data_IF_374001532601
#
_entry.id   IF_374001532601
#
_cell.length_a   1.000
_cell.length_b   1.000
_cell.length_c   1.000
_cell.angle_alpha   90.00
_cell.angle_beta   90.00
_cell.angle_gamma   90.00
#
_symmetry.space_group_name_H-M   'P 1'
#
loop_
_entity.id
_entity.type
_entity.pdbx_description
1 polymer ?
#
# COMPACT_ATOMS: atom_id res chain seq x y z
N UNK A 1 -52.82 -22.97 -2.06
CA UNK A 1 -51.89 -24.31 -1.41
C UNK A 1 -50.78 -23.77 -0.75
N UNK A 2 -50.60 -23.77 0.51
CA UNK A 2 -49.63 -22.74 1.16
C UNK A 2 -47.48 -24.03 0.56
N UNK A 3 -46.95 -23.96 -0.04
CA UNK A 3 -46.19 -24.30 0.25
C UNK A 3 -45.16 -24.19 1.30
N UNK A 4 -45.81 -24.46 2.45
CA UNK A 4 -45.30 -24.04 3.70
C UNK A 4 -45.51 -25.13 4.66
N UNK A 5 -44.98 -26.01 4.32
CA UNK A 5 -44.75 -27.55 5.34
C UNK A 5 -43.30 -27.45 5.77
N UNK A 6 -42.37 -26.89 5.30
CA UNK A 6 -40.50 -26.38 5.87
C UNK A 6 -40.87 -26.53 7.32
N UNK A 7 -40.24 -26.98 8.12
CA UNK A 7 -39.73 -27.04 9.17
C UNK A 7 -38.58 -25.43 9.77
N UNK A 8 -39.58 -24.72 10.28
CA UNK A 8 -38.75 -23.63 10.54
C UNK A 8 -37.30 -23.68 10.48
N UNK A 9 -36.67 -24.59 11.56
CA UNK A 9 -35.44 -24.62 11.51
C UNK A 9 -34.75 -25.24 9.82
N UNK A 10 -35.91 -25.27 8.86
CA UNK A 10 -34.99 -25.70 7.32
C UNK A 10 -34.95 -24.73 6.29
N UNK A 11 -36.18 -23.47 6.91
CA UNK A 11 -36.80 -22.27 6.09
C UNK A 11 -35.10 -21.25 6.51
N UNK A 12 -35.32 -21.39 7.71
CA UNK A 12 -33.80 -20.33 8.70
C UNK A 12 -32.40 -21.02 7.37
N UNK A 13 -32.02 -22.26 7.87
CA UNK A 13 -30.31 -22.54 6.90
C UNK A 13 -30.83 -22.75 5.64
N UNK A 14 -31.89 -22.80 4.77
CA UNK A 14 -31.91 -22.25 3.45
C UNK A 14 -31.60 -20.80 3.35
N UNK A 15 -32.40 -19.74 4.14
CA UNK A 15 -32.18 -18.48 3.87
C UNK A 15 -30.91 -17.94 4.44
N UNK A 16 -30.28 -18.62 5.33
CA UNK A 16 -28.72 -18.50 5.39
C UNK A 16 -28.13 -18.67 4.10
N UNK A 17 -28.02 -20.02 3.97
CA UNK A 17 -26.96 -20.58 3.03
C UNK A 17 -26.97 -19.51 1.34
N UNK A 18 -28.37 -19.17 0.89
CA UNK A 18 -28.30 -17.93 0.37
C UNK A 18 -28.01 -16.68 0.17
N UNK A 19 -28.16 -16.35 1.71
CA UNK A 19 -27.41 -14.87 2.33
C UNK A 19 -25.90 -15.02 1.90
N UNK A 20 -25.19 -15.82 2.21
CA UNK A 20 -23.75 -16.43 2.44
C UNK A 20 -23.06 -16.52 1.09
N UNK A 21 -24.01 -17.04 0.12
CA UNK A 21 -23.46 -16.95 -1.08
C UNK A 21 -23.34 -15.96 -1.85
N UNK A 22 -25.12 -15.11 -1.66
CA UNK A 22 -24.88 -14.05 -2.54
C UNK A 22 -24.08 -12.76 -1.71
N UNK A 23 -23.74 -12.66 -0.06
CA UNK A 23 -22.79 -12.26 -0.06
C UNK A 23 -21.00 -12.52 -0.56
N UNK A 24 -20.67 -13.71 -0.39
CA UNK A 24 -19.24 -14.07 -0.94
C UNK A 24 -19.09 -14.35 -2.56
N UNK A 25 -20.29 -14.19 -3.11
CA UNK A 25 -20.20 -13.94 -4.40
C UNK A 25 -19.80 -12.11 -4.62
N UNK A 26 -20.51 -11.16 -4.05
CA UNK A 26 -19.98 -9.72 -3.57
C UNK A 26 -17.99 -9.57 -3.45
N UNK A 27 -18.04 -10.93 -2.17
CA UNK A 27 -16.19 -10.59 -1.55
C UNK A 27 -15.71 -11.37 -3.04
N UNK A 28 -15.94 -11.93 -3.98
CA UNK A 28 -14.99 -12.58 -4.58
C UNK A 28 -14.71 -11.18 -6.34
N UNK A 29 -15.50 -10.17 -6.25
CA UNK A 29 -15.33 -8.93 -7.01
C UNK A 29 -13.28 -9.11 -7.01
N UNK A 30 -13.18 -8.54 -8.17
CA UNK A 30 -11.46 -9.00 -8.78
C UNK A 30 -10.64 -7.67 -8.15
N UNK A 31 -10.38 -7.59 -7.04
CA UNK A 31 -9.56 -6.55 -6.13
C UNK A 31 -8.35 -7.17 -5.96
N UNK A 32 -7.18 -6.66 -6.11
CA UNK A 32 -5.65 -7.06 -5.77
C UNK A 32 -4.84 -6.98 -5.05
N UNK A 33 -5.14 -5.99 -4.48
CA UNK A 33 -4.30 -5.37 -3.50
C UNK A 33 -3.84 -6.14 -2.28
N UNK A 34 -5.26 -6.13 -1.53
CA UNK A 34 -4.89 -7.70 -0.46
C UNK A 34 -4.30 -8.60 -0.29
N UNK A 35 -4.19 -8.90 -1.47
CA UNK A 35 -3.74 -10.42 -1.79
C UNK A 35 -2.13 -10.55 -1.88
N UNK A 36 -1.70 -9.38 -1.38
CA UNK A 36 0.23 -9.72 -1.59
C UNK A 36 0.33 -9.07 0.22
N UNK A 37 -0.90 -9.49 0.91
CA UNK A 37 -0.60 -8.69 2.16
C UNK A 37 0.32 -10.23 2.70
N UNK A 38 1.37 -10.36 3.51
CA UNK A 38 1.11 -11.31 4.62
C UNK A 38 0.54 -11.00 5.72
N UNK A 39 -0.79 -12.56 6.35
CA UNK A 39 -1.58 -12.18 7.11
C UNK A 39 -0.96 -12.89 8.76
N UNK A 40 -1.02 -11.81 9.42
CA UNK A 40 -0.32 -12.04 11.46
C UNK A 40 -1.55 -12.35 12.40
N UNK A 41 -1.65 -13.59 12.75
CA UNK A 41 -2.84 -12.87 13.90
C UNK A 41 -1.70 -12.50 15.12
N UNK A 42 -2.79 -11.58 15.60
CA UNK A 42 -2.25 -10.84 16.99
C UNK A 42 -3.47 -11.38 18.11
N UNK A 43 -3.00 -11.50 19.42
CA UNK A 43 -3.40 -12.10 20.37
C UNK A 43 -4.39 -11.54 20.32
N UNK A 44 -5.47 -11.68 21.09
CA UNK A 44 -6.64 -11.44 22.19
C UNK A 44 -6.10 -10.25 23.42
N UNK A 45 -6.45 -9.59 23.86
CA UNK A 45 -6.15 -8.82 25.49
C UNK A 45 -4.89 -8.38 25.10
N UNK A 46 -4.57 -8.10 24.18
CA UNK A 46 -2.53 -7.09 24.22
C UNK A 46 -2.82 -5.82 23.42
N UNK A 47 -3.95 -5.61 23.08
CA UNK A 47 -4.16 -4.04 22.83
C UNK A 47 -4.39 -4.14 21.22
N UNK A 48 -4.71 -2.47 21.18
CA UNK A 48 -5.18 -2.27 19.79
C UNK A 48 -4.10 -2.05 18.62
N UNK A 49 -2.71 -1.81 19.68
CA UNK A 49 -1.55 -1.55 18.29
C UNK A 49 -0.75 -2.64 18.99
N UNK A 50 0.16 -3.48 18.31
CA UNK A 50 0.97 -4.02 18.36
C UNK A 50 2.46 -3.02 17.84
N UNK A 51 3.99 -3.25 18.57
CA UNK A 51 5.06 -3.21 17.61
C UNK A 51 5.67 -4.61 17.29
N UNK A 52 5.86 -4.45 16.36
CA UNK A 52 6.69 -5.51 15.02
C UNK A 52 8.39 -5.06 15.29
N UNK A 53 8.70 -5.90 15.48
CA UNK A 53 10.48 -6.18 15.70
C UNK A 53 10.73 -6.46 14.31
N UNK A 54 11.64 -6.11 13.93
CA UNK A 54 12.65 -6.63 12.57
C UNK A 54 14.08 -6.41 12.73
N UNK A 55 14.93 -7.84 13.03
CA UNK A 55 16.67 -7.90 12.57
C UNK A 55 16.71 -6.56 11.40
N UNK A 56 18.11 -5.84 11.76
CA UNK A 56 18.52 -5.27 10.42
C UNK A 56 19.68 -6.06 10.28
N UNK A 57 19.94 -5.77 9.19
CA UNK A 57 21.55 -6.95 8.33
C UNK A 57 22.60 -6.02 9.36
N UNK A 58 23.71 -6.79 9.43
CA UNK A 58 25.47 -6.73 9.64
C UNK A 58 26.06 -6.41 8.80
N UNK A 59 27.36 -5.31 8.88
CA UNK A 59 28.19 -5.38 8.07
C UNK A 59 28.97 -6.95 7.50
N UNK A 60 29.58 -7.09 6.46
CA UNK A 60 29.90 -8.13 6.68
C UNK A 60 31.59 -7.98 7.15
N UNK A 61 31.91 -8.92 7.82
CA UNK A 61 33.73 -9.08 8.16
C UNK A 61 34.75 -9.13 7.28
N UNK A 62 35.82 -8.36 6.52
CA UNK A 62 36.10 -8.57 5.34
C UNK A 62 37.69 -8.58 5.93
N UNK A 63 37.89 -7.83 7.27
CA UNK A 63 38.68 -8.06 7.83
C UNK A 63 39.50 -9.19 8.88
N UNK A 64 40.94 -9.94 8.65
CA UNK A 64 41.36 -10.47 8.85
C UNK A 64 41.57 -10.24 10.46
N UNK A 65 41.69 -10.95 12.02
CA UNK A 65 42.30 -10.78 13.00
C UNK A 65 43.45 -10.74 12.92
N UNK A 66 44.31 -9.60 13.18
CA UNK A 66 45.62 -9.87 13.45
C UNK A 66 46.87 -9.88 15.00
N UNK A 67 47.35 -10.29 15.61
CA UNK A 67 47.77 -10.63 17.13
C UNK A 67 47.96 -9.41 17.35
N UNK A 68 48.43 -8.27 16.58
CA UNK A 68 48.09 -7.01 17.35
C UNK A 68 47.00 -6.53 17.74
N UNK A 69 45.59 -6.56 17.04
CA UNK A 69 44.67 -6.43 17.17
C UNK A 69 43.56 -7.48 18.26
N UNK A 70 44.17 -8.58 18.38
CA UNK A 70 43.44 -9.47 19.41
C UNK A 70 44.85 -10.10 19.93
N UNK A 71 45.27 -9.05 20.95
CA UNK A 71 46.16 -9.40 22.21
C UNK A 71 45.64 -10.76 23.05
N UNK A 72 44.73 -10.76 23.50
CA UNK A 72 43.58 -11.67 24.07
C UNK A 72 42.81 -12.10 23.36
N UNK A 73 42.37 -13.85 23.69
CA UNK A 73 41.06 -14.26 23.06
C UNK A 73 39.33 -13.57 23.11
N UNK A 74 39.92 -12.74 23.68
CA UNK A 74 38.43 -11.85 24.44
C UNK A 74 39.05 -10.07 24.34
N UNK A 75 40.31 -9.85 24.56
CA UNK A 75 39.92 -8.27 24.41
C UNK A 75 40.83 -8.18 23.00
N UNK A 76 40.10 -6.67 22.30
CA UNK A 76 40.13 -6.43 21.02
C UNK A 76 39.24 -6.42 19.99
N UNK A 77 38.44 -7.17 20.06
CA UNK A 77 36.59 -7.17 19.30
C UNK A 77 36.23 -6.47 20.13
N UNK A 78 35.74 -5.28 19.14
CA UNK A 78 34.16 -4.68 19.99
C UNK A 78 33.06 -5.09 18.97
N UNK A 79 32.09 -5.15 20.10
CA UNK A 79 31.09 -6.24 19.99
C UNK A 79 30.28 -4.82 18.81
N UNK A 80 29.91 -5.56 17.68
CA UNK A 80 29.06 -4.62 16.40
C UNK A 80 27.36 -4.52 17.33
N UNK A 81 26.93 -3.86 17.50
CA UNK A 81 25.67 -3.98 17.41
C UNK A 81 24.75 -4.52 16.38
N UNK A 82 23.62 -5.25 16.83
CA UNK A 82 22.50 -5.04 16.15
C UNK A 82 21.51 -4.39 15.36
N UNK A 83 21.08 -3.75 14.61
CA UNK A 83 20.36 -3.03 14.31
C UNK A 83 18.87 -3.91 14.37
N UNK A 84 18.00 -3.22 15.12
CA UNK A 84 16.73 -3.48 15.26
C UNK A 84 15.60 -2.64 15.11
N UNK A 85 15.04 -2.67 14.38
CA UNK A 85 13.65 -1.69 13.56
C UNK A 85 12.54 -2.29 14.81
N UNK A 86 11.93 -1.31 14.85
CA UNK A 86 10.16 -1.53 15.14
C UNK A 86 9.32 -0.52 14.05
N UNK A 87 8.23 -1.20 14.12
CA UNK A 87 7.20 -1.03 13.14
C UNK A 87 5.32 -1.05 14.20
N UNK A 88 4.84 -0.18 13.78
CA UNK A 88 3.46 -0.09 14.32
C UNK A 88 2.30 -1.07 13.32
N UNK A 89 1.67 -1.87 13.95
CA UNK A 89 0.45 -2.41 13.60
C UNK A 89 -0.64 -2.09 14.73
N UNK A 90 -1.51 -1.10 13.72
CA UNK A 90 -2.98 -0.87 14.44
C UNK A 90 -3.81 -0.97 13.84
N UNK A 91 -5.06 -1.72 14.64
CA UNK A 91 -5.77 -2.29 14.60
C UNK A 91 -7.12 -1.45 14.87
N UNK A 92 -8.22 -1.35 14.01
CA UNK A 92 -9.23 -0.73 13.68
C UNK A 92 -10.72 -1.49 13.36
N UNK A 93 -11.52 -0.89 13.95
CA UNK A 93 -12.65 -1.84 13.35
C UNK A 93 -13.47 -0.72 12.44
N UNK A 94 -13.79 -1.57 11.13
CA UNK A 94 -14.48 -1.18 9.68
C UNK A 94 -16.32 -1.95 9.62
N UNK A 95 -17.02 -1.14 9.43
CA UNK A 95 -18.10 -1.76 9.55
C UNK A 95 -19.30 -0.43 8.63
N UNK A 96 -20.08 -1.51 8.25
CA UNK A 96 -21.30 -0.58 7.36
C UNK A 96 -22.39 -1.44 7.29
N UNK A 97 -23.82 -0.74 7.29
CA UNK A 97 -25.05 -1.60 7.77
C UNK A 97 -26.13 -1.02 6.45
N UNK A 98 -26.58 -2.15 5.96
CA UNK A 98 -28.00 -1.06 5.26
C UNK A 98 -29.16 -1.94 5.93
N UNK A 99 -30.27 -0.92 6.27
CA UNK A 99 -31.74 -1.05 6.65
C UNK A 99 -32.59 -1.03 5.70
N UNK A 100 -33.57 -2.68 5.55
CA UNK A 100 -34.45 -2.89 5.05
C UNK A 100 -35.80 -3.12 5.66
N UNK A 101 -36.78 -1.78 4.84
CA UNK A 101 -37.91 -1.86 5.65
C UNK A 101 -38.99 -3.07 4.93
N UNK A 102 -39.40 -4.06 5.58
CA UNK A 102 -40.19 -5.03 5.28
C UNK A 102 -41.65 -4.92 4.21
N UNK A 103 -42.11 -3.64 4.61
CA UNK A 103 -43.23 -3.62 4.07
C UNK A 103 -42.82 -3.02 2.57
N UNK A 104 -42.12 -1.90 2.50
CA UNK A 104 -41.60 -1.38 1.39
C UNK A 104 -41.06 -2.00 0.34
N UNK A 105 -40.12 -3.37 0.73
CA UNK A 105 -39.73 -4.52 0.26
C UNK A 105 -40.56 -5.38 -0.61
N UNK A 106 -42.03 -5.68 0.32
CA UNK A 106 -43.03 -6.36 -0.38
C UNK A 106 -43.68 -5.34 -1.51
N UNK A 107 -43.55 -4.27 -1.56
CA UNK A 107 -44.33 -3.71 -2.94
C UNK A 107 -42.98 -3.21 -3.96
N UNK A 108 -41.63 -3.46 -3.73
CA UNK A 108 -40.48 -3.78 -4.72
C UNK A 108 -40.76 -4.99 -5.53
N UNK A 109 -40.39 -4.59 -6.71
CA UNK A 109 -40.55 -5.40 -7.99
C UNK A 109 -38.99 -6.46 -7.55
N UNK A 110 -37.98 -5.93 -7.06
CA UNK A 110 -36.88 -6.68 -6.37
C UNK A 110 -36.42 -7.64 -5.43
N UNK A 111 -36.22 -8.70 -5.46
CA UNK A 111 -35.91 -9.33 -4.10
C UNK A 111 -34.35 -8.50 -3.41
N UNK A 112 -34.82 -7.64 -2.66
CA UNK A 112 -34.09 -6.12 -2.15
C UNK A 112 -33.29 -6.93 -1.40
N UNK A 113 -33.76 -7.68 -0.57
CA UNK A 113 -32.95 -8.19 0.29
C UNK A 113 -31.79 -8.83 -0.11
N UNK A 114 -31.48 -9.99 -1.03
CA UNK A 114 -30.37 -10.69 -1.29
C UNK A 114 -29.31 -9.51 -2.33
N UNK A 115 -30.10 -8.63 -3.06
CA UNK A 115 -29.73 -7.48 -3.53
C UNK A 115 -28.51 -6.66 -2.28
N UNK A 116 -29.34 -6.41 -1.51
CA UNK A 116 -28.26 -5.32 -0.34
C UNK A 116 -27.13 -6.46 0.62
N UNK A 117 -27.44 -7.80 0.69
CA UNK A 117 -26.08 -8.87 0.73
C UNK A 117 -25.40 -8.68 -0.22
N UNK A 118 -25.74 -8.62 -1.28
CA UNK A 118 -24.22 -8.76 -2.30
C UNK A 118 -23.46 -7.53 -2.48
N UNK A 119 -24.35 -6.25 -2.48
CA UNK A 119 -23.92 -5.13 -2.33
C UNK A 119 -22.84 -4.93 -0.84
N UNK A 120 -23.68 -5.35 -0.44
CA UNK A 120 -22.64 -5.29 0.87
C UNK A 120 -21.60 -6.14 1.17
N UNK A 121 -21.18 -7.42 0.52
CA UNK A 121 -20.11 -8.37 0.27
C UNK A 121 -19.36 -7.29 -0.76
N UNK A 122 -19.95 -6.81 -2.12
CA UNK A 122 -19.24 -6.23 -2.62
C UNK A 122 -18.18 -4.61 -2.33
N UNK A 123 -18.71 -4.00 -1.16
CA UNK A 123 -18.63 -2.77 -0.79
C UNK A 123 -17.33 -3.14 0.36
N UNK A 124 -17.34 -4.63 1.35
CA UNK A 124 -16.92 -4.89 1.87
C UNK A 124 -15.42 -4.76 1.21
N UNK A 125 -15.40 -5.59 0.35
CA UNK A 125 -14.03 -6.29 -0.28
C UNK A 125 -13.63 -4.87 -1.18
N UNK A 126 -14.34 -4.00 -1.76
CA UNK A 126 -13.67 -2.54 -1.83
C UNK A 126 -13.21 -1.75 -0.83
N UNK A 127 -13.65 -1.97 0.83
CA UNK A 127 -13.37 -1.28 1.29
C UNK A 127 -11.85 -1.62 1.91
N UNK A 128 -11.48 -2.63 1.87
CA UNK A 128 -10.85 -3.86 2.34
C UNK A 128 -9.63 -3.46 1.49
N UNK A 129 -9.76 -3.71 -0.06
CA UNK A 129 -8.61 -3.53 -0.74
C UNK A 129 -8.14 -2.00 -0.86
N UNK A 130 -8.92 -1.07 -0.79
CA UNK A 130 -8.39 0.56 -0.52
C UNK A 130 -8.25 0.50 0.43
N UNK A 131 -8.03 -0.08 2.12
CA UNK A 131 -7.16 0.01 2.91
C UNK A 131 -5.86 -0.28 2.84
N UNK A 132 -6.01 -1.78 2.38
CA UNK A 132 -4.15 -2.30 1.58
C UNK A 132 -4.03 -1.36 0.51
N UNK A 133 -4.40 -0.60 -0.24
CA UNK A 133 -3.84 0.10 -1.52
C UNK A 133 -3.43 1.03 -0.70
N UNK A 134 -3.82 1.53 0.18
CA UNK A 134 -3.97 2.77 1.10
C UNK A 134 -2.51 2.91 1.95
N UNK A 135 -2.34 1.83 2.34
CA UNK A 135 -1.51 1.63 3.52
C UNK A 135 -0.16 1.24 2.86
N UNK A 136 -0.12 0.16 1.27
CA UNK A 136 0.79 0.35 0.54
C UNK A 136 1.29 1.36 0.26
N UNK A 137 0.62 2.24 -0.33
CA UNK A 137 1.11 3.40 -1.31
C UNK A 137 1.75 4.71 0.08
N UNK A 138 1.39 4.59 1.07
CA UNK A 138 1.51 5.52 2.64
C UNK A 138 2.96 5.01 2.54
N UNK A 139 3.21 3.78 2.57
CA UNK A 139 4.48 2.91 3.32
C UNK A 139 5.40 3.70 2.22
N UNK A 140 5.00 3.17 0.48
CA UNK A 140 6.36 3.32 -0.63
C UNK A 140 5.85 4.33 -1.72
N UNK A 141 5.11 5.21 -1.45
CA UNK A 141 5.25 6.81 -1.91
C UNK A 141 6.23 8.14 -0.57
N UNK A 142 5.60 7.12 0.68
CA UNK A 142 5.83 8.89 1.84
C UNK A 142 7.39 9.25 1.60
N UNK A 143 8.06 10.12 2.06
CA UNK A 143 9.02 11.07 2.21
C UNK A 143 9.23 11.48 0.90
N UNK A 144 8.36 11.20 -0.49
CA UNK A 144 8.45 11.87 -1.59
C UNK A 144 7.44 12.50 -2.30
N UNK A 145 7.63 14.23 -2.02
CA UNK A 145 6.63 15.28 -2.44
C UNK A 145 7.20 16.62 -2.87
N UNK A 146 6.75 17.35 -3.45
CA UNK A 146 7.04 18.43 -4.07
C UNK A 146 6.47 19.92 -3.05
N UNK A 147 7.47 20.76 -3.70
CA UNK A 147 7.12 22.37 -3.03
C UNK A 147 5.73 22.45 -3.61
N UNK A 148 4.53 23.04 -2.86
CA UNK A 148 3.28 23.42 -3.53
C UNK A 148 3.59 25.13 -4.08
N UNK A 149 4.21 26.03 -3.37
CA UNK A 149 4.09 27.13 -3.28
C UNK A 149 5.42 27.74 -3.66
N UNK A 150 6.00 28.61 -4.16
CA UNK A 150 7.25 29.10 -4.43
C UNK A 150 7.61 30.03 -4.02
N UNK A 151 8.67 30.27 -3.03
CA UNK A 151 9.28 31.01 -2.03
C UNK A 151 9.63 32.27 -2.55
N UNK A 152 9.01 33.41 -1.93
CA UNK A 152 9.19 34.74 -2.55
C UNK A 152 10.58 34.92 -1.94
N UNK A 153 11.12 34.97 -1.02
CA UNK A 153 12.35 34.90 -0.25
C UNK A 153 12.88 33.40 0.39
N UNK A 154 14.40 33.61 0.66
CA UNK A 154 14.67 32.47 1.25
C UNK A 154 13.94 31.84 2.79
N UNK A 155 13.77 31.25 3.36
CA UNK A 155 12.66 30.58 4.37
C UNK A 155 13.06 29.66 5.02
N UNK A 156 12.89 29.44 5.94
CA UNK A 156 12.82 27.86 6.52
C UNK A 156 11.86 27.29 6.71
N UNK A 157 10.86 27.32 6.16
CA UNK A 157 9.50 26.32 5.93
C UNK A 157 8.98 26.55 4.60
N UNK A 158 8.14 25.42 4.10
CA UNK A 158 8.36 25.37 2.36
C UNK A 158 6.76 24.33 3.02
N UNK A 159 6.10 24.64 1.57
CA UNK A 159 4.57 24.13 1.65
C UNK A 159 4.91 23.22 0.65
N UNK A 160 4.43 21.90 0.85
CA UNK A 160 4.21 20.47 -0.10
C UNK A 160 3.15 20.03 -0.11
N UNK A 161 2.68 19.50 -1.13
CA UNK A 161 1.45 18.66 -1.30
C UNK A 161 1.54 17.20 -0.13
N UNK A 162 2.46 16.69 0.17
CA UNK A 162 2.01 15.28 1.22
C UNK A 162 3.18 15.81 2.20
N UNK A 163 3.16 15.52 3.45
CA UNK A 163 3.77 15.25 4.50
C UNK A 163 4.09 13.54 4.80
N UNK A 164 3.65 13.05 4.63
CA UNK A 164 4.02 11.34 4.64
C UNK A 164 5.20 11.07 4.71
N UNK A 165 5.87 10.87 5.38
CA UNK A 165 7.01 9.99 5.71
C UNK A 165 8.16 11.23 6.17
N UNK A 166 7.76 12.51 6.22
CA UNK A 166 8.11 13.45 6.73
C UNK A 166 8.27 13.90 8.02
N UNK A 167 7.03 13.30 8.81
CA UNK A 167 6.50 13.48 10.14
C UNK A 167 7.52 12.77 11.58
N UNK A 168 7.73 11.42 11.04
CA UNK A 168 8.90 10.73 11.56
C UNK A 168 10.21 10.33 11.40
N UNK A 169 11.16 10.49 12.41
CA UNK A 169 12.38 9.09 12.05
C UNK A 169 12.84 8.62 12.49
N UNK A 170 13.52 7.66 12.23
CA UNK A 170 13.59 6.50 12.91
C UNK A 170 15.18 6.91 14.18
N UNK A 171 15.49 6.89 15.36
CA UNK A 171 16.21 7.08 16.16
C UNK A 171 16.12 5.49 17.31
N UNK A 172 17.21 4.95 16.94
CA UNK A 172 17.91 3.79 17.80
C UNK A 172 16.60 2.57 17.64
N UNK A 173 16.57 2.48 16.34
CA UNK A 173 15.32 1.55 16.25
C UNK A 173 13.95 1.56 16.05
N UNK A 174 13.48 3.13 16.62
CA UNK A 174 11.81 3.61 16.92
C UNK A 174 12.07 4.35 16.35
N UNK A 175 10.24 4.50 15.84
CA UNK A 175 9.93 5.89 15.14
C UNK A 175 9.25 6.93 16.35
N UNK A 176 10.18 8.05 16.10
CA UNK A 176 10.41 9.27 17.04
C UNK A 176 9.91 10.92 16.10
N UNK A 177 8.92 11.12 16.53
CA UNK A 177 8.83 12.41 15.20
C UNK A 177 9.62 13.20 15.65
N UNK A 178 9.56 13.94 14.08
CA UNK A 178 10.50 15.08 13.55
C UNK A 178 10.83 16.13 14.62
N UNK A 179 11.69 16.76 15.43
CA UNK A 179 11.92 17.94 15.68
C UNK A 179 13.35 18.19 16.02
N UNK A 180 13.75 19.55 16.59
CA UNK A 180 14.88 19.93 16.62
C UNK A 180 15.98 19.21 17.24
N UNK A 181 15.79 17.56 17.95
CA UNK A 181 16.74 17.02 18.45
C UNK A 181 16.84 15.78 17.85
N UNK A 182 15.42 15.49 17.20
CA UNK A 182 15.54 14.47 16.00
C UNK A 182 15.22 15.04 14.65
N UNK A 183 15.97 14.99 13.62
CA UNK A 183 16.35 15.74 12.43
C UNK A 183 16.58 14.56 11.48
N UNK A 184 15.44 15.08 10.21
CA UNK A 184 16.46 14.02 9.40
C UNK A 184 16.46 14.77 7.69
N UNK A 185 17.48 14.53 7.41
CA UNK A 185 17.80 14.88 5.91
C UNK A 185 16.89 14.94 4.81
N UNK A 186 16.74 15.73 4.42
CA UNK A 186 15.56 16.15 3.05
C UNK A 186 16.72 16.87 2.00
N UNK A 187 15.91 16.14 0.78
CA UNK A 187 16.50 16.93 -0.51
C UNK A 187 15.41 17.96 -0.56
N UNK A 188 15.65 19.45 -0.93
CA UNK A 188 14.73 20.13 -1.42
C UNK A 188 15.40 20.79 -3.07
N UNK A 189 14.93 19.89 -4.15
CA UNK A 189 15.79 20.68 -5.54
C UNK A 189 16.79 20.19 -5.71
N UNK A 190 17.63 20.64 -5.53
CA UNK A 190 19.00 20.25 -5.58
C UNK A 190 20.20 19.81 -4.42
N UNK A 191 20.13 20.39 -2.97
CA UNK A 191 20.24 20.85 -1.94
C UNK A 191 19.82 19.90 -0.99
N UNK A 192 20.28 19.58 -0.14
CA UNK A 192 20.14 18.87 1.29
C UNK A 192 19.71 19.62 2.55
N UNK A 193 18.88 19.63 3.03
CA UNK A 193 18.57 20.54 4.24
C UNK A 193 18.15 19.38 5.54
N UNK A 194 18.38 20.46 6.40
CA UNK A 194 17.75 18.91 7.73
C UNK A 194 16.57 19.60 8.28
N UNK A 195 15.37 19.07 8.17
CA UNK A 195 14.20 19.09 8.32
C UNK A 195 14.28 18.63 10.27
N UNK A 196 13.38 19.87 10.71
CA UNK A 196 13.35 19.82 11.96
C UNK A 196 11.84 19.52 12.55
N UNK A 197 10.68 19.37 11.44
CA UNK A 197 9.59 19.90 11.44
C UNK A 197 8.68 19.42 10.57
N UNK A 198 7.27 18.55 10.74
CA UNK A 198 6.51 18.38 9.62
C UNK A 198 4.93 18.57 9.87
N UNK A 199 3.90 20.01 9.86
CA UNK A 199 2.91 19.60 10.34
C UNK A 199 1.91 19.77 8.91
N UNK A 200 0.93 18.71 9.48
CA UNK A 200 -0.43 18.83 8.55
C UNK A 200 -1.10 20.11 8.14
N UNK A 201 -1.16 20.74 7.59
CA UNK A 201 -2.26 21.63 6.73
C UNK A 201 -4.08 22.03 7.29
N UNK A 202 -4.42 20.97 8.33
CA UNK A 202 -5.60 20.77 8.94
C UNK A 202 -6.46 20.73 7.97
N UNK A 203 -6.79 21.55 6.57
CA UNK A 203 -7.60 21.26 5.68
C UNK A 203 -8.02 20.85 4.70
N UNK A 204 -6.50 19.99 4.54
CA UNK A 204 -6.77 18.86 3.29
C UNK A 204 -6.21 17.49 3.48
N UNK A 205 -6.83 16.99 4.75
CA UNK A 205 -6.28 15.70 5.12
C UNK A 205 -7.43 14.74 3.99
N UNK A 206 -6.51 14.35 3.27
CA UNK A 206 -7.04 13.53 2.21
C UNK A 206 -7.35 11.94 2.47
N UNK A 207 -8.22 11.44 2.57
CA UNK A 207 -8.54 9.88 3.21
C UNK A 207 -7.80 9.49 1.78
N UNK A 208 -7.89 9.99 0.48
CA UNK A 208 -7.72 9.65 -0.37
C UNK A 208 -5.78 9.51 -0.78
N UNK A 209 -5.36 8.26 -1.69
CA UNK A 209 -3.96 8.58 -1.60
C UNK A 209 -2.64 9.79 -2.45
N UNK A 210 -3.86 10.82 -2.83
CA UNK A 210 -3.38 11.97 -2.84
C UNK A 210 -2.73 12.90 -1.92
N UNK A 211 -2.13 12.08 -0.57
CA UNK A 211 -1.47 12.64 0.57
C UNK A 211 -1.96 13.71 1.55
N UNK A 212 -1.33 14.14 2.25
CA UNK A 212 -1.80 14.97 3.14
C UNK A 212 -1.16 16.48 3.10
N UNK A 213 -1.41 17.52 2.56
CA UNK A 213 -0.77 18.62 2.40
C UNK A 213 -0.13 19.34 4.06
N UNK A 214 0.82 19.42 4.06
CA UNK A 214 1.56 20.74 4.91
C UNK A 214 2.63 21.29 4.96
N UNK A 215 3.45 21.74 6.07
CA UNK A 215 4.34 22.77 5.91
C UNK A 215 5.67 21.64 6.32
N UNK A 216 6.71 21.38 5.57
CA UNK A 216 7.95 21.17 6.09
C UNK A 216 8.89 22.18 7.30
N UNK A 217 9.47 22.26 8.05
CA UNK A 217 10.56 23.14 9.35
C UNK A 217 11.61 23.08 9.04
N UNK A 218 12.48 23.60 8.20
CA UNK A 218 14.25 23.42 8.17
C UNK A 218 15.02 23.47 9.19
N UNK A 219 16.01 23.51 9.80
CA UNK A 219 16.89 23.95 10.84
C UNK A 219 17.58 25.67 9.61
N UNK A 220 17.84 25.69 8.56
CA UNK A 220 18.49 26.55 7.88
C UNK A 220 17.36 27.11 6.75
N UNK A 221 17.65 28.13 6.67
CA UNK A 221 16.80 28.81 5.31
C UNK A 221 17.24 27.80 3.55
N UNK A 222 15.74 28.02 3.06
CA UNK A 222 15.97 27.11 1.84
C UNK A 222 15.96 28.06 0.59
N UNK A 223 17.05 28.01 -0.24
CA UNK A 223 16.80 28.80 -1.03
C UNK A 223 15.93 28.88 -1.78
N UNK A 224 15.32 30.19 -2.82
CA UNK A 224 14.54 30.64 -3.45
C UNK A 224 14.19 29.35 -4.82
N UNK A 225 15.71 29.33 -4.41
CA UNK A 225 15.65 28.05 -6.23
C UNK A 225 15.27 26.97 -5.97
N UNK A 226 15.70 26.48 -4.68
CA UNK A 226 15.09 24.67 -4.43
C UNK A 226 13.76 25.12 -3.85
N UNK A 227 13.39 26.33 -3.18
CA UNK A 227 11.89 26.49 -3.03
C UNK A 227 11.00 26.99 -3.90
N UNK A 228 11.12 26.53 -4.80
CA UNK A 228 10.23 26.67 -6.27
C UNK A 228 9.35 25.39 -6.53
N UNK A 229 8.16 26.17 -6.60
CA UNK A 229 6.93 25.43 -6.97
C UNK A 229 7.53 24.08 -7.76
N UNK A 230 7.14 22.63 -7.35
CA UNK A 230 7.74 21.87 -8.07
C UNK A 230 8.56 21.06 -8.03
N UNK A 231 9.36 21.95 -7.55
CA UNK A 231 10.60 21.29 -7.41
C UNK A 231 10.24 19.85 -6.12
N UNK A 232 11.46 18.99 -6.25
CA UNK A 232 10.93 17.75 -5.46
C UNK A 232 11.25 17.98 -4.09
N UNK A 233 10.64 17.17 -3.35
CA UNK A 233 11.42 17.16 -1.75
C UNK A 233 11.54 15.52 -1.51
N UNK A 234 12.90 15.03 -1.18
CA UNK A 234 13.05 13.56 -0.79
C UNK A 234 13.49 13.68 0.44
N UNK A 235 13.08 12.76 1.17
CA UNK A 235 13.13 12.42 2.69
C UNK A 235 14.94 11.45 2.62
N UNK A 236 15.87 11.37 2.98
CA UNK A 236 16.69 10.14 3.21
C UNK A 236 16.36 9.15 2.62
N UNK A 237 15.38 8.50 3.67
CA UNK A 237 15.18 7.17 4.11
C UNK A 237 13.69 6.84 3.40
N UNK A 238 13.19 7.49 2.24
CA UNK A 238 12.51 7.35 0.97
C UNK A 238 12.56 6.37 0.58
N UNK A 239 11.46 5.64 0.18
CA UNK A 239 11.62 3.90 -0.74
C UNK A 239 12.05 4.20 -2.19
N UNK A 240 12.49 3.40 -2.92
CA UNK A 240 12.96 3.70 -4.48
C UNK A 240 11.56 3.89 -5.36
N UNK A 241 11.13 4.99 -6.09
CA UNK A 241 10.69 5.42 -7.00
C UNK A 241 11.26 5.16 -8.56
N UNK A 242 10.68 4.82 -9.04
CA UNK A 242 11.03 4.33 -10.54
C UNK A 242 10.71 5.33 -12.04
N UNK A 243 11.28 5.71 -12.48
CA UNK A 243 10.88 6.53 -14.01
C UNK A 243 10.97 6.23 -15.09
N UNK A 244 10.50 6.04 -15.79
CA UNK A 244 11.20 5.55 -17.58
C UNK A 244 12.42 6.47 -17.86
N UNK A 245 13.42 6.31 -18.11
CA UNK A 245 14.69 6.65 -18.76
C UNK A 245 14.52 6.70 -20.22
N UNK A 246 15.66 7.62 -20.50
CA UNK A 246 15.55 8.38 -21.49
C UNK A 246 15.95 6.87 -22.43
N UNK A 247 16.64 6.10 -22.32
CA UNK A 247 17.11 4.72 -22.81
C UNK A 247 15.46 4.25 -23.78
N UNK A 248 14.90 4.11 -22.62
CA UNK A 248 13.72 3.17 -23.35
C UNK A 248 12.74 4.34 -24.13
N UNK A 249 13.11 5.56 -24.04
CA UNK A 249 11.92 6.77 -25.22
C UNK A 249 12.80 6.81 -26.58
N UNK A 250 14.06 5.95 -26.69
CA UNK A 250 14.33 6.01 -27.87
C UNK A 250 15.75 6.75 -27.87
N UNK A 251 16.12 7.45 -26.68
CA UNK A 251 17.73 8.08 -26.68
C UNK A 251 18.68 6.78 -26.01
N UNK A 252 20.10 7.20 -26.09
CA UNK A 252 21.00 6.94 -25.60
C UNK A 252 21.46 6.77 -24.01
N UNK A 253 20.72 7.51 -23.52
CA UNK A 253 21.27 7.62 -22.15
C UNK A 253 20.49 6.91 -20.87
N UNK A 254 20.66 6.40 -19.87
CA UNK A 254 20.21 5.66 -18.49
C UNK A 254 19.46 6.74 -17.88
N UNK A 255 19.64 8.25 -18.13
CA UNK A 255 19.28 9.39 -17.17
C UNK A 255 17.63 9.05 -17.43
N UNK A 256 17.38 8.63 -15.91
CA UNK A 256 16.03 8.60 -15.96
C UNK A 256 15.30 10.36 -15.19
N UNK A 257 14.19 10.46 -15.84
CA UNK A 257 13.42 11.40 -14.94
C UNK A 257 13.33 11.74 -13.88
N UNK A 258 14.00 12.57 -12.89
CA UNK A 258 13.99 13.14 -11.77
C UNK A 258 12.71 13.36 -10.82
N UNK A 259 11.57 14.25 -11.27
CA UNK A 259 10.46 14.55 -11.08
C UNK A 259 9.14 14.08 -11.61
N UNK A 260 8.47 14.25 -10.70
CA UNK A 260 6.67 14.34 -11.20
C UNK A 260 6.81 15.06 -12.35
N UNK A 261 7.15 16.31 -11.94
CA UNK A 261 6.43 17.65 -12.84
C UNK A 261 7.32 17.96 -14.58
N UNK A 262 8.43 16.67 -14.03
CA UNK A 262 9.60 16.54 -15.86
C UNK A 262 8.97 15.63 -15.97
N UNK A 263 8.07 15.04 -15.92
CA UNK A 263 7.03 13.64 -16.79
C UNK A 263 6.73 13.94 -18.02
N UNK A 264 6.92 13.07 -19.21
CA UNK A 264 6.13 14.17 -20.52
C UNK A 264 5.22 13.45 -21.17
N UNK A 265 4.86 13.31 -22.33
CA UNK A 265 3.91 12.43 -22.88
C UNK A 265 4.51 11.25 -23.51
N UNK A 266 5.78 11.31 -23.70
CA UNK A 266 6.85 10.19 -24.09
C UNK A 266 7.36 9.09 -22.62
N UNK A 267 6.70 10.04 -21.11
CA UNK A 267 7.19 9.23 -20.21
C UNK A 267 6.42 7.79 -20.14
N UNK A 268 5.83 6.70 -20.91
CA UNK A 268 4.83 5.46 -21.15
C UNK A 268 5.24 4.78 -20.30
N UNK A 269 4.41 4.07 -19.57
CA UNK A 269 5.09 2.58 -19.26
C UNK A 269 5.26 1.35 -20.20
N UNK A 270 7.10 1.13 -20.32
CA UNK A 270 7.71 0.45 -21.24
C UNK A 270 8.01 -1.18 -20.25
N UNK A 271 8.40 -1.67 -21.35
CA UNK A 271 9.11 -2.98 -20.59
C UNK A 271 10.39 -2.87 -20.11
N UNK A 272 11.41 -1.99 -20.46
CA UNK A 272 12.24 -1.70 -19.80
C UNK A 272 12.39 -0.85 -18.47
N UNK A 273 11.14 0.03 -17.93
CA UNK A 273 10.46 0.51 -17.20
C UNK A 273 10.19 -0.68 -15.72
N UNK A 274 10.17 -1.30 -16.34
CA UNK A 274 9.58 -2.73 -15.44
C UNK A 274 10.73 -3.30 -15.20
N UNK A 275 11.82 -3.99 -16.21
CA UNK A 275 13.25 -4.22 -15.73
C UNK A 275 14.02 -3.36 -14.79
N UNK A 276 14.17 -2.33 -14.83
CA UNK A 276 14.81 -1.30 -14.14
C UNK A 276 13.85 -1.24 -13.13
N UNK A 277 12.84 -1.40 -13.28
CA UNK A 277 11.81 -1.78 -11.47
C UNK A 277 12.34 -2.76 -10.67
N UNK A 278 12.38 -4.13 -11.50
CA UNK A 278 13.02 -5.34 -11.13
C UNK A 278 14.52 -5.47 -10.83
N UNK A 279 15.26 -4.78 -11.26
CA UNK A 279 16.89 -5.28 -11.07
C UNK A 279 16.34 -3.75 -9.57
N UNK A 280 15.94 -2.71 -9.12
CA UNK A 280 15.94 -2.10 -8.18
C UNK A 280 15.43 -3.08 -7.35
N UNK A 281 14.36 -3.56 -7.30
CA UNK A 281 13.44 -4.90 -6.24
C UNK A 281 14.71 -5.41 -5.85
N UNK A 282 15.27 -6.47 -6.70
CA UNK A 282 16.26 -7.63 -6.82
C UNK A 282 17.32 -7.16 -5.77
N UNK A 283 18.15 -5.89 -5.97
CA UNK A 283 19.24 -5.21 -5.25
C UNK A 283 18.99 -4.88 -4.53
N UNK A 284 17.80 -4.65 -4.03
CA UNK A 284 17.21 -3.95 -2.32
C UNK A 284 17.11 -4.99 -1.40
N UNK A 285 16.84 -6.06 -1.80
CA UNK A 285 15.51 -7.04 -1.04
C UNK A 285 16.66 -8.41 -0.72
N UNK A 286 17.37 -8.43 -1.88
CA UNK A 286 18.69 -9.82 -1.80
C UNK A 286 17.63 -11.12 -2.20
N UNK A 287 16.34 -10.48 -2.92
CA UNK A 287 15.46 -11.63 -3.18
C UNK A 287 15.86 -12.19 -4.44
N UNK A 288 16.33 -13.29 -4.92
CA UNK A 288 16.88 -13.76 -6.77
C UNK A 288 15.58 -14.06 -6.90
N UNK A 289 15.04 -15.30 -6.37
CA UNK A 289 14.05 -16.17 -7.05
C UNK A 289 12.22 -16.01 -7.07
N UNK A 290 11.80 -14.50 -5.99
CA UNK A 290 10.66 -14.61 -5.98
C UNK A 290 9.95 -14.53 -7.30
N UNK A 291 8.47 -14.76 -7.33
CA UNK A 291 7.60 -13.71 -8.37
C UNK A 291 7.27 -12.46 -7.91
N UNK A 292 7.26 -11.79 -8.50
CA UNK A 292 6.84 -10.34 -8.22
C UNK A 292 5.17 -10.13 -8.90
N UNK A 293 4.35 -9.67 -8.34
CA UNK A 293 3.15 -8.84 -8.58
C UNK A 293 3.37 -7.33 -8.86
N UNK A 294 2.37 -7.41 -10.37
CA UNK A 294 2.62 -5.52 -10.22
C UNK A 294 1.39 -5.41 -10.48
N UNK A 295 0.91 -4.20 -9.86
CA UNK A 295 -0.44 -3.80 -10.07
C UNK A 295 -0.65 -2.60 -10.57
N UNK A 296 -1.52 -2.73 -11.37
CA UNK A 296 -1.54 -1.50 -13.10
C UNK A 296 -2.88 -1.39 -13.66
N UNK A 297 -3.05 -0.15 -13.88
CA UNK A 297 -4.44 0.33 -14.52
C UNK A 297 -4.58 -0.43 -16.19
N UNK A 298 -5.49 -0.45 -17.17
CA UNK A 298 -5.75 -0.90 -17.56
C UNK A 298 -5.07 0.23 -19.19
N UNK A 299 -4.69 1.19 -18.43
CA UNK A 299 -4.27 1.83 -19.48
C UNK A 299 -2.76 2.02 -19.37
N UNK A 300 -2.29 1.61 -18.41
CA UNK A 300 -0.25 1.28 -18.20
C UNK A 300 -0.45 0.07 -18.79
N UNK A 301 -1.40 -1.20 -19.01
CA UNK A 301 -0.72 -2.16 -19.61
C UNK A 301 -1.01 -2.18 -20.99
N UNK A 302 -2.44 -1.08 -21.64
CA UNK A 302 -2.45 -0.44 -23.02
C UNK A 302 -0.81 -0.08 -23.54
N UNK A 303 -0.19 0.59 -22.57
CA UNK A 303 0.88 1.11 -22.87
C UNK A 303 1.73 0.02 -23.39
N UNK A 304 1.56 -0.77 -22.69
CA UNK A 304 2.90 -1.98 -22.19
C UNK A 304 2.48 -3.05 -24.12
N UNK A 305 1.33 -3.27 -24.32
CA UNK A 305 1.10 -3.21 -25.36
C UNK A 305 1.33 -2.90 -26.47
N UNK A 306 1.53 -1.71 -26.33
CA UNK A 306 1.91 -0.41 -27.55
C UNK A 306 3.26 -0.37 -27.77
N UNK A 307 4.76 -1.01 -26.70
CA UNK A 307 5.68 -1.13 -26.79
C UNK A 307 6.44 -1.98 -27.53
N UNK A 308 7.11 -1.64 -28.64
CA UNK A 308 8.10 -2.72 -29.36
C UNK A 308 8.93 -3.56 -29.13
N UNK A 309 9.39 -3.80 -28.05
CA UNK A 309 9.95 -5.19 -27.50
C UNK A 309 9.21 -5.66 -26.53
N UNK A 310 8.18 -5.02 -25.97
CA UNK A 310 7.09 -6.01 -25.62
C UNK A 310 6.67 -7.08 -27.07
N UNK A 311 5.71 -6.34 -28.10
CA UNK A 311 5.77 -6.56 -29.37
C UNK A 311 6.71 -7.54 -29.87
N UNK A 312 7.67 -7.72 -30.08
CA UNK A 312 8.44 -8.13 -30.29
C UNK A 312 8.86 -9.58 -29.98
N UNK A 313 8.95 -9.65 -28.20
CA UNK A 313 9.20 -10.88 -27.16
C UNK A 313 7.70 -11.84 -27.29
N UNK A 314 6.38 -11.39 -27.86
CA UNK A 314 5.37 -11.73 -28.25
C UNK A 314 5.02 -12.67 -29.65
N UNK A 315 6.24 -11.88 -30.66
CA UNK A 315 5.69 -12.11 -32.11
C UNK A 315 6.10 -13.90 -31.84
N UNK A 316 7.05 -14.08 -30.77
CA UNK A 316 7.84 -16.08 -31.00
C UNK A 316 6.95 -16.53 -30.03
N UNK A 317 5.82 -16.22 -29.74
CA UNK A 317 4.63 -16.66 -29.10
C UNK A 317 3.45 -17.07 -29.74
N UNK A 318 3.24 -17.68 -30.82
CA UNK A 318 2.18 -17.89 -31.81
C UNK A 318 1.22 -18.78 -31.25
N UNK A 319 -0.15 -18.07 -30.93
CA UNK A 319 -0.99 -19.01 -29.88
C UNK A 319 -0.95 -19.01 -28.39
N UNK A 320 -0.50 -17.98 -28.20
CA UNK A 320 -0.60 -17.62 -26.32
C UNK A 320 -2.14 -17.58 -26.32
N UNK A 321 -2.99 -17.76 -25.55
CA UNK A 321 -4.15 -17.44 -24.92
C UNK A 321 -3.99 -16.34 -24.37
N UNK A 322 -3.17 -15.62 -24.35
CA UNK A 322 -2.83 -14.41 -23.23
C UNK A 322 -3.12 -12.67 -24.19
N UNK A 323 -2.63 -12.85 -25.24
CA UNK A 323 -3.01 -12.41 -26.70
C UNK A 323 -4.20 -12.19 -26.86
N UNK A 324 -4.84 -13.44 -27.04
CA UNK A 324 -5.62 -13.49 -27.14
C UNK A 324 -7.62 -12.74 -26.45
N UNK A 325 -7.02 -12.93 -25.26
CA UNK A 325 -7.79 -12.00 -24.15
C UNK A 325 -7.10 -10.82 -23.71
N UNK A 326 -6.23 -9.91 -24.59
CA UNK A 326 -6.02 -8.94 -23.91
C UNK A 326 -5.43 -8.81 -22.50
N UNK A 327 -4.75 -9.60 -21.78
CA UNK A 327 -3.96 -9.40 -20.69
C UNK A 327 -2.95 -10.12 -20.47
N UNK A 328 -1.69 -9.83 -20.27
CA UNK A 328 -0.36 -10.30 -19.71
C UNK A 328 -1.05 -11.30 -18.58
N UNK A 329 -0.66 -12.72 -18.15
CA UNK A 329 -0.89 -13.12 -16.98
C UNK A 329 0.83 -13.22 -15.96
N UNK A 330 1.74 -13.37 -17.15
CA UNK A 330 3.17 -13.55 -16.37
C UNK A 330 4.08 -12.97 -17.56
N UNK A 331 5.23 -12.39 -17.32
CA UNK A 331 6.17 -11.96 -17.85
C UNK A 331 7.35 -12.01 -16.45
N UNK A 332 8.97 -12.21 -17.41
CA UNK A 332 10.52 -11.51 -16.39
C UNK A 332 10.10 -12.24 -15.08
N UNK A 333 9.09 -13.26 -14.65
CA UNK A 333 8.58 -13.67 -13.15
C UNK A 333 7.86 -12.23 -12.50
N UNK A 334 7.21 -11.57 -13.53
CA UNK A 334 6.18 -10.43 -12.53
C UNK A 334 4.45 -11.74 -13.31
N UNK A 335 4.00 -11.37 -12.29
CA UNK A 335 2.33 -11.36 -12.60
C UNK A 335 2.10 -10.28 -12.20
N UNK A 336 1.30 -10.05 -13.64
CA UNK A 336 0.30 -8.91 -13.90
C UNK A 336 -0.89 -8.30 -13.33
N UNK A 337 -1.13 -7.97 -12.80
CA UNK A 337 -2.34 -7.70 -11.75
C UNK A 337 -3.40 -6.37 -12.21
N UNK A 338 -4.52 -6.74 -13.14
CA UNK A 338 -4.71 -5.20 -14.07
C UNK A 338 -6.09 -4.78 -12.41
N UNK A 339 -6.11 -3.39 -12.32
CA UNK A 339 -6.51 -3.38 -11.33
C UNK A 339 -7.33 -1.90 -10.88
N UNK A 340 -8.89 -1.79 -11.08
CA UNK A 340 -9.50 -0.54 -11.64
C UNK A 340 -9.32 0.88 -10.52
N UNK A 341 -8.49 0.17 -9.11
CA UNK A 341 -8.39 0.86 -8.28
C UNK A 341 -7.04 1.46 -8.07
N UNK A 342 -6.41 1.48 -9.12
CA UNK A 342 -4.92 1.72 -9.39
C UNK A 342 -4.65 3.24 -8.99
N UNK A 343 -3.71 3.92 -8.46
CA UNK A 343 -3.91 5.43 -8.28
C UNK A 343 -3.62 6.02 -9.43
N UNK A 344 -3.87 7.49 -9.53
CA UNK A 344 -4.01 8.35 -10.53
C UNK A 344 -3.75 9.70 -10.31
N UNK A 345 -3.00 10.28 -10.99
CA UNK A 345 -2.88 11.96 -10.40
C UNK A 345 -2.75 12.68 -11.76
N UNK A 346 -3.42 14.12 -11.50
CA UNK A 346 -3.07 14.82 -12.72
C UNK A 346 -2.00 15.16 -12.44
N UNK A 347 -1.57 15.60 -14.30
CA UNK A 347 -0.02 16.33 -14.04
C UNK A 347 0.34 17.38 -13.56
N UNK A 348 1.37 17.92 -12.55
CA UNK A 348 1.08 19.12 -11.75
C UNK A 348 1.35 20.31 -13.06
N UNK A 349 1.96 20.60 -13.95
CA UNK A 349 2.32 21.35 -15.05
C UNK A 349 1.14 21.33 -16.32
N UNK A 350 0.84 20.26 -16.73
CA UNK A 350 -0.32 20.08 -17.88
C UNK A 350 -1.21 18.85 -17.63
N UNK A 351 -2.71 19.78 -17.47
CA UNK A 351 -3.44 19.15 -17.24
C UNK A 351 -4.37 18.06 -18.16
N UNK A 352 -3.86 17.81 -19.27
CA UNK A 352 -4.12 16.80 -20.24
C UNK A 352 -3.46 15.73 -20.07
N UNK A 353 -2.38 15.48 -18.84
CA UNK A 353 -1.76 14.53 -19.10
C UNK A 353 -1.96 13.58 -16.98
N UNK A 354 -2.11 12.41 -17.07
CA UNK A 354 -2.55 11.97 -16.22
C UNK A 354 -1.03 11.07 -16.04
N UNK A 355 -0.74 11.36 -14.44
CA UNK A 355 0.43 10.56 -14.08
C UNK A 355 -0.14 8.98 -13.28
N UNK A 356 0.47 8.00 -13.79
CA UNK A 356 0.29 6.82 -13.44
C UNK A 356 1.05 5.73 -12.40
N UNK A 357 0.46 5.30 -11.60
CA UNK A 357 1.71 4.45 -10.10
C UNK A 357 1.31 3.05 -9.82
N UNK A 358 1.84 2.23 -11.28
CA UNK A 358 1.94 0.96 -11.13
C UNK A 358 3.20 0.52 -10.15
N UNK A 359 2.90 -0.34 -9.34
CA UNK A 359 3.47 -0.66 -7.78
C UNK A 359 4.07 -2.05 -8.52
N UNK A 360 5.09 -2.32 -8.05
CA UNK A 360 5.96 -3.72 -7.99
C UNK A 360 6.04 -4.22 -6.66
N UNK A 361 5.70 -5.18 -6.30
CA UNK A 361 5.68 -5.69 -5.10
C UNK A 361 6.26 -7.26 -4.86
N UNK A 362 7.23 -7.52 -3.94
CA UNK A 362 7.58 -8.51 -3.63
C UNK A 362 6.45 -9.27 -2.29
N UNK A 363 6.53 -10.53 -1.68
CA UNK A 363 6.20 -10.77 -0.91
C UNK A 363 6.88 -10.56 0.11
N UNK A 364 5.87 -9.60 1.53
CA UNK A 364 6.13 -9.07 2.72
C UNK A 364 6.00 -7.62 2.25
N UNK A 365 5.74 -6.93 1.44
CA UNK A 365 5.23 -5.55 1.25
C UNK A 365 4.23 -5.29 2.09
N UNK A 366 3.27 -5.85 2.15
CA UNK A 366 2.47 -5.43 2.97
C UNK A 366 1.96 -6.53 4.08
N UNK A 367 2.15 -6.29 5.47
CA UNK A 367 1.36 -6.88 6.68
C UNK A 367 -0.26 -6.73 6.83
N UNK A 368 -0.52 -7.62 6.66
CA UNK A 368 -2.23 -7.23 7.11
C UNK A 368 -2.38 -8.24 8.83
N UNK A 369 -2.54 -7.31 10.09
CA UNK A 369 -3.12 -7.94 11.44
C UNK A 369 -4.62 -8.41 11.32
N UNK A 370 -5.29 -8.90 11.87
CA UNK A 370 -6.33 -9.65 12.34
C UNK A 370 -6.03 -10.03 14.07
N UNK A 371 -7.05 -10.17 14.62
CA UNK A 371 -7.45 -10.62 16.09
C UNK A 371 -7.36 -12.36 16.14
N UNK A 372 -6.81 -13.24 16.21
CA UNK A 372 -6.76 -14.46 16.62
C UNK A 372 -8.23 -15.25 17.59
N UNK A 373 -8.69 -15.69 16.89
CA UNK A 373 -10.34 -16.70 17.40
C UNK A 373 -11.26 -15.11 17.66
N UNK A 374 -11.34 -14.46 16.36
CA UNK A 374 -12.18 -13.67 16.22
C UNK A 374 -13.50 -14.24 15.46
N UNK A 375 -13.21 -15.68 14.86
CA UNK A 375 -14.70 -15.71 14.24
C UNK A 375 -15.49 -16.88 15.29
N UNK A 376 -14.57 -17.47 16.71
CA UNK A 376 -15.23 -17.99 17.65
C UNK A 376 -15.80 -16.81 18.78
N UNK A 377 -15.35 -15.90 18.97
CA UNK A 377 -16.17 -14.88 19.22
C UNK A 377 -17.42 -14.28 18.69
N UNK A 378 -17.27 -14.16 17.02
CA UNK A 378 -18.37 -13.87 16.29
C UNK A 378 -19.37 -14.70 16.44
N UNK A 379 -19.37 -15.74 16.80
CA UNK A 379 -20.12 -16.91 16.91
C UNK A 379 -21.01 -17.20 18.03
N UNK A 380 -20.06 -16.83 19.30
CA UNK A 380 -20.67 -16.85 20.05
C UNK A 380 -21.63 -15.73 21.01
N UNK A 381 -21.65 -14.25 19.71
CA UNK A 381 -21.82 -13.07 20.05
C UNK A 381 -23.08 -13.58 19.65
N UNK A 382 -23.84 -14.30 18.83
CA UNK A 382 -24.94 -14.82 17.92
C UNK A 382 -26.36 -14.93 19.13
N UNK A 383 -26.94 -14.02 19.45
CA UNK A 383 -28.09 -14.20 20.67
C UNK A 383 -29.32 -14.40 19.64
N UNK A 384 -30.31 -14.83 20.15
CA UNK A 384 -31.49 -15.05 19.66
C UNK A 384 -32.21 -14.48 18.51
N UNK A 385 -31.49 -12.70 18.68
CA UNK A 385 -32.08 -12.06 17.70
C UNK A 385 -31.12 -12.01 16.01
N UNK A 386 -30.27 -12.37 16.24
CA UNK A 386 -29.03 -11.99 15.19
C UNK A 386 -28.71 -13.63 14.53
N UNK A 387 -28.38 -13.68 13.24
CA UNK A 387 -27.38 -14.26 12.99
C UNK A 387 -25.90 -13.66 12.29
N UNK A 388 -25.53 -14.24 12.76
CA UNK A 388 -23.70 -13.99 12.45
C UNK A 388 -22.90 -15.47 11.94
N UNK A 389 -22.48 -14.55 10.58
CA UNK A 389 -21.62 -15.93 9.89
C UNK A 389 -20.17 -14.88 9.61
N UNK A 390 -19.51 -15.93 9.28
CA UNK A 390 -18.24 -15.17 8.79
C UNK A 390 -17.48 -15.79 7.44
N UNK A 391 -17.58 -14.69 6.71
CA UNK A 391 -17.28 -15.18 4.91
C UNK A 391 -16.18 -14.39 4.90
N UNK A 392 -14.77 -15.40 4.30
CA UNK A 392 -13.21 -14.93 4.02
C UNK A 392 -13.00 -13.72 4.78
N UNK A 393 -12.92 -13.78 6.17
CA UNK A 393 -12.40 -13.06 7.10
C UNK A 393 -13.38 -12.03 7.56
N UNK A 394 -14.29 -11.56 7.19
CA UNK A 394 -15.40 -10.91 7.29
C UNK A 394 -16.82 -11.13 7.82
N UNK A 395 -17.10 -10.80 9.30
CA UNK A 395 -18.42 -11.09 9.55
C UNK A 395 -19.42 -10.22 9.09
N UNK A 396 -20.43 -11.10 8.68
CA UNK A 396 -22.08 -10.62 8.20
C UNK A 396 -22.90 -10.83 9.74
N UNK A 397 -23.41 -9.88 9.54
CA UNK A 397 -24.85 -9.88 11.01
C UNK A 397 -25.84 -9.75 10.01
N UNK A 398 -27.27 -10.26 10.00
CA UNK A 398 -28.17 -10.19 9.75
C UNK A 398 -29.23 -10.02 11.05
N UNK A 399 -29.51 -8.90 11.99
CA UNK A 399 -30.16 -8.75 12.65
C UNK A 399 -32.23 -8.88 12.59
N UNK A 400 -32.41 -9.23 13.26
CA UNK A 400 -34.01 -9.37 13.59
C UNK A 400 -34.66 -8.03 13.50
N UNK A 401 -36.14 -7.76 13.50
CA UNK A 401 -35.98 -6.16 13.68
C UNK A 401 -36.75 -6.00 14.74
N UNK A 402 -35.96 -4.81 15.42
CA UNK A 402 -35.52 -4.28 16.89
C UNK A 402 -36.94 -2.56 17.42
N UNK A 403 -37.35 -2.34 15.97
CA UNK A 403 -38.07 -1.20 16.00
C UNK A 403 -39.71 -2.15 16.61
N UNK A 404 -40.64 -1.14 16.94
CA UNK A 404 -41.83 -1.63 17.79
C UNK A 404 -42.75 -2.02 16.89
N UNK A 405 -42.44 -1.75 15.79
CA UNK A 405 -43.36 -2.02 14.11
C UNK A 405 -42.86 -3.56 13.74
N UNK A 406 -41.90 -3.87 14.23
CA UNK A 406 -40.76 -4.94 14.09
C UNK A 406 -40.92 -5.18 12.12
N UNK A 407 -40.36 -3.87 11.36
CA UNK A 407 -40.84 -3.82 10.07
C UNK A 407 -39.34 -3.50 9.69
N UNK A 408 -37.84 -3.24 10.35
CA UNK A 408 -36.37 -3.04 10.02
C UNK A 408 -36.01 -4.29 9.97
N UNK A 409 -35.33 -4.51 9.07
CA UNK A 409 -34.51 -5.62 9.26
C UNK A 409 -32.82 -5.34 8.69
N UNK A 410 -31.72 -5.17 9.14
CA UNK A 410 -30.52 -5.15 9.27
C UNK A 410 -29.16 -5.40 9.23
N UNK A 411 -28.68 -5.41 7.90
CA UNK A 411 -27.53 -5.91 7.44
C UNK A 411 -26.38 -5.72 7.09
N UNK A 412 -25.76 -6.30 7.74
CA UNK A 412 -24.12 -5.21 8.40
C UNK A 412 -23.04 -6.29 8.21
N UNK A 413 -21.91 -5.80 7.60
CA UNK A 413 -20.66 -6.63 7.92
C UNK A 413 -19.74 -5.76 8.48
N UNK A 414 -18.84 -6.23 9.22
CA UNK A 414 -17.61 -5.62 9.98
C UNK A 414 -16.50 -6.59 9.60
N UNK A 415 -15.21 -5.65 10.06
CA UNK A 415 -14.17 -6.42 9.77
C UNK A 415 -12.95 -5.73 11.19
N UNK A 416 -12.43 -6.57 11.59
CA UNK A 416 -11.21 -5.67 12.12
C UNK A 416 -10.01 -6.07 12.13
N UNK A 417 -9.27 -5.05 11.63
CA UNK A 417 -7.57 -5.66 11.45
C UNK A 417 -7.04 -4.17 10.98
N UNK A 418 -6.07 -4.42 10.57
CA UNK A 418 -5.32 -3.12 10.13
C UNK A 418 -4.02 -3.42 9.04
N UNK A 419 -3.69 -2.73 8.26
CA UNK A 419 -2.40 -3.14 7.36
C UNK A 419 -1.01 -1.86 7.54
N UNK A 420 -0.02 -2.96 7.09
CA UNK A 420 1.51 -1.92 7.64
C UNK A 420 2.01 -1.91 6.33
N UNK A 421 2.44 -1.06 5.86
CA UNK A 421 4.03 -1.79 5.33
C UNK A 421 5.81 -1.74 6.38
N UNK A 422 6.37 -2.86 5.92
CA UNK A 422 7.35 -2.89 6.92
C UNK A 422 8.24 -1.51 6.51
N UNK A 423 9.00 -1.29 7.48
CA UNK A 423 9.91 -0.26 7.29
C UNK A 423 11.31 -0.77 7.25
N UNK A 424 12.22 0.09 7.21
CA UNK A 424 13.68 -0.07 7.03
C UNK A 424 14.48 1.19 7.02
N UNK A 425 15.18 0.96 8.02
CA UNK A 425 16.24 2.80 8.47
C UNK A 425 17.69 2.32 8.25
N UNK A 426 17.73 1.09 8.36
CA UNK A 426 19.01 0.84 8.17
C UNK A 426 19.99 1.44 6.88
N UNK A 427 20.81 2.53 6.98
CA UNK A 427 21.26 3.13 5.62
C UNK A 427 22.56 3.10 6.15
N UNK A 428 23.42 1.56 5.07
CA UNK A 428 24.83 1.41 5.27
C UNK A 428 24.95 0.81 4.23
N UNK A 429 26.02 1.84 3.01
CA UNK A 429 26.83 1.35 1.81
C UNK A 429 27.46 0.24 2.20
N UNK A 430 28.04 -0.23 3.21
CA UNK A 430 29.02 -1.78 3.31
C UNK A 430 28.41 -2.65 3.93
N UNK A 431 26.90 -2.80 4.06
CA UNK A 431 25.89 -3.55 3.51
C UNK A 431 25.23 -3.71 2.66
N UNK A 432 25.65 -4.84 2.02
CA UNK A 432 25.08 -5.21 0.55
C UNK A 432 23.96 -6.28 0.84
N UNK A 433 22.57 -6.30 0.13
CA UNK A 433 21.92 -5.27 -0.51
C UNK A 433 21.80 -4.10 -0.26
N UNK A 434 21.87 -3.80 0.73
CA UNK A 434 21.12 -2.55 1.52
C UNK A 434 22.04 -1.14 1.24
N UNK A 435 22.57 -1.05 0.58
CA UNK A 435 23.43 0.62 0.38
C UNK A 435 22.47 1.68 0.30
N UNK A 436 20.96 1.49 0.06
CA UNK A 436 20.04 2.74 -0.10
C UNK A 436 19.36 2.10 1.06
N UNK A 437 19.16 1.69 2.18
CA UNK A 437 18.30 1.37 3.25
C UNK A 437 16.84 0.96 2.71
N UNK A 438 16.44 -0.09 2.06
CA UNK A 438 15.53 -0.44 1.31
C UNK A 438 15.31 -2.07 2.23
N UNK A 439 15.93 -2.72 2.52
CA UNK A 439 16.14 -4.46 3.02
C UNK A 439 14.82 -4.92 2.87
N UNK A 440 14.29 -3.69 4.05
CA UNK A 440 12.57 -4.35 4.31
C UNK A 440 11.59 -3.87 3.47
N UNK A 441 11.70 -2.72 2.69
CA UNK A 441 10.69 -2.50 1.29
C UNK A 441 10.69 -3.27 0.28
N UNK A 442 10.03 -3.57 0.19
CA UNK A 442 9.62 -4.97 -0.63
C UNK A 442 8.69 -4.30 -2.10
N UNK A 443 8.87 -3.31 -2.15
CA UNK A 443 8.31 -2.82 -3.25
C UNK A 443 8.97 -1.61 -4.01
N UNK A 444 8.15 -1.34 -5.53
CA UNK A 444 8.81 -0.50 -6.34
C UNK A 444 7.76 0.29 -7.10
N UNK A 445 7.22 1.55 -6.70
CA UNK A 445 6.71 2.46 -7.56
C UNK A 445 7.21 2.79 -8.78
N UNK A 446 6.30 2.46 -10.05
CA UNK A 446 7.29 3.12 -11.32
C UNK A 446 6.16 4.35 -11.47
N UNK A 447 6.32 5.22 -11.72
CA UNK A 447 5.57 6.59 -12.07
C UNK A 447 5.56 6.81 -13.64
N UNK A 448 4.04 7.14 -14.13
CA UNK A 448 4.76 7.03 -15.75
C UNK A 448 3.35 8.32 -15.99
N UNK A 449 3.09 8.58 -17.62
CA UNK A 449 1.84 9.44 -17.93
C UNK A 449 0.78 8.35 -18.84
#
# INVERSE_FOLDING_TARGET
MAIQNMPTSLQNAIQTGFLETEFKRGLQSSLGYRDIADREQIAINVGETVTKTRAGLKAPVTTPLTSSTNTNLDNGLTASAQAIEQYTLTLNQYADTIDLNTVTSQVGIANQFLLNALTNGTQARQSLDRLARNALFNGYLGGQTRVRTTLGAPAATINVDDIRGFQTVLVNGQFVAVSGTNTASVIVGSNVYTLIGATADGSNVSTSFNGISGTLTFSGNVTVADGTALNCCIHANAPVLTRPNNKWKGGSSFAATTATSSLTVSDTLSLGAIEDAIAALRNNTGIQDQMFNLYLDNVSMRQLFADSDFKLMYQGQYDSKTLQKGKIFQLMGVNFVPTTEAPTQTHPTNANLTVRRPILCAQGALVEGDFAGMTQKATDMGGMNSEIQMVDDVIQIVRAPLDRLQQIIAQSWFWIGGFVSPTDATANSIIIPTAGNQYLKRAVVIEHI
#
